data_IF_333305992108
#
_entry.id   IF_333305992108
#
_cell.length_a   1.000
_cell.length_b   1.000
_cell.length_c   1.000
_cell.angle_alpha   90.00
_cell.angle_beta   90.00
_cell.angle_gamma   90.00
#
_symmetry.space_group_name_H-M   'P 1'
#
loop_
_entity.id
_entity.type
_entity.pdbx_description
1 polymer ?
#
# COMPACT_ATOMS: atom_id res chain seq x y z
N UNK A 1 2.19 19.63 -24.74
CA UNK A 1 1.33 18.18 -24.05
C UNK A 1 1.15 18.66 -22.59
N UNK A 2 0.24 19.40 -21.74
CA UNK A 2 0.21 19.14 -20.32
C UNK A 2 -0.06 17.53 -19.68
N UNK A 3 1.14 17.11 -19.32
CA UNK A 3 0.37 15.55 -18.24
C UNK A 3 0.27 16.14 -16.90
N UNK A 4 -0.95 15.85 -16.73
CA UNK A 4 -1.37 15.93 -15.58
C UNK A 4 -1.34 14.31 -14.84
N UNK A 5 -0.73 14.53 -14.34
CA UNK A 5 -0.82 13.56 -12.96
C UNK A 5 -2.21 13.88 -12.52
N UNK A 6 -2.60 12.62 -13.04
CA UNK A 6 -4.31 12.27 -12.48
C UNK A 6 -4.14 11.80 -10.77
N UNK A 7 -5.12 11.09 -10.20
CA UNK A 7 -5.02 10.40 -8.84
C UNK A 7 -4.75 9.30 -9.20
N UNK A 8 -3.49 8.60 -9.07
CA UNK A 8 -3.13 7.57 -9.46
C UNK A 8 -2.81 6.78 -8.41
N UNK A 9 -2.93 5.96 -8.01
CA UNK A 9 -2.02 4.72 -6.81
C UNK A 9 -0.75 4.33 -7.73
N UNK A 10 0.29 4.92 -6.58
CA UNK A 10 1.53 4.04 -7.15
C UNK A 10 2.56 4.10 -5.95
N UNK A 11 3.31 3.12 -6.17
CA UNK A 11 3.99 2.28 -5.53
C UNK A 11 5.06 3.10 -5.60
N UNK A 12 5.68 3.63 -4.41
CA UNK A 12 6.67 4.77 -4.67
C UNK A 12 8.09 3.73 -4.42
N UNK A 13 8.93 3.36 -5.79
CA UNK A 13 10.14 2.89 -5.39
C UNK A 13 11.03 3.87 -5.66
N UNK A 14 11.75 4.41 -4.12
CA UNK A 14 13.05 5.68 -4.50
C UNK A 14 14.32 5.23 -4.98
N UNK A 15 14.63 3.77 -4.80
CA UNK A 15 15.49 3.00 -5.24
C UNK A 15 15.91 2.62 -6.65
N UNK A 16 14.62 2.68 -7.62
CA UNK A 16 14.18 2.29 -9.04
C UNK A 16 14.95 1.27 -9.14
N UNK A 17 15.25 0.25 -8.20
CA UNK A 17 15.88 -0.87 -8.16
C UNK A 17 14.43 -1.63 -8.75
N UNK A 18 14.88 -2.76 -9.33
CA UNK A 18 13.59 -4.09 -9.92
C UNK A 18 13.50 -4.93 -8.43
N UNK A 19 11.88 -5.44 -8.27
CA UNK A 19 12.01 -6.09 -6.98
C UNK A 19 11.15 -7.23 -7.56
N UNK A 20 12.14 -8.11 -6.72
CA UNK A 20 11.77 -9.54 -7.28
C UNK A 20 10.62 -9.80 -6.28
N UNK A 21 9.21 -10.79 -6.51
CA UNK A 21 8.66 -10.68 -5.93
C UNK A 21 8.44 -12.89 -6.20
N UNK A 22 7.74 -13.06 -4.90
CA UNK A 22 7.80 -14.79 -4.82
C UNK A 22 6.04 -15.09 -4.87
N UNK A 23 5.77 -15.93 -5.79
CA UNK A 23 4.29 -16.47 -5.14
C UNK A 23 4.03 -16.79 -3.79
N UNK A 24 2.91 -16.78 -3.22
CA UNK A 24 2.39 -16.89 -2.07
C UNK A 24 2.91 -16.04 -1.34
N UNK A 25 4.20 -15.19 -1.14
CA UNK A 25 4.50 -13.86 -0.38
C UNK A 25 3.70 -12.74 0.23
N UNK A 26 3.95 -12.45 1.23
CA UNK A 26 2.65 -11.62 2.22
C UNK A 26 3.61 -10.49 1.28
N UNK A 27 3.14 -9.11 1.14
CA UNK A 27 3.89 -8.03 1.11
C UNK A 27 2.98 -6.74 2.11
N UNK A 28 3.26 -5.94 2.23
CA UNK A 28 2.49 -5.07 3.43
C UNK A 28 2.65 -3.75 2.35
N UNK A 29 1.34 -3.33 2.04
CA UNK A 29 1.35 -1.85 1.47
C UNK A 29 0.68 -0.86 3.12
N UNK A 30 2.11 0.09 2.28
CA UNK A 30 2.16 1.43 3.85
C UNK A 30 1.94 2.52 3.50
N UNK A 31 1.14 3.33 3.33
CA UNK A 31 1.18 4.89 2.97
C UNK A 31 2.51 5.51 3.74
N UNK A 32 3.45 5.16 4.44
CA UNK A 32 4.75 5.66 5.06
C UNK A 32 6.02 5.74 3.56
N UNK A 33 5.47 6.71 2.84
CA UNK A 33 6.71 7.05 1.31
C UNK A 33 8.22 7.02 1.99
N UNK A 34 8.70 7.13 3.30
CA UNK A 34 9.73 7.71 3.65
C UNK A 34 10.53 6.03 3.81
N UNK A 35 9.62 5.10 3.55
CA UNK A 35 9.69 4.00 3.92
C UNK A 35 10.64 3.33 2.44
N UNK A 36 11.60 2.17 2.40
CA UNK A 36 12.35 1.66 1.53
C UNK A 36 11.61 0.37 1.03
N UNK A 37 11.46 0.66 0.03
CA UNK A 37 10.62 -0.62 -1.05
C UNK A 37 11.31 -1.81 -0.93
N UNK A 38 10.51 -3.11 -0.74
CA UNK A 38 11.44 -4.32 -0.73
C UNK A 38 10.20 -5.34 -1.63
N UNK A 39 10.61 -6.40 -1.12
CA UNK A 39 9.88 -7.98 -1.85
C UNK A 39 8.63 -8.24 -0.61
N UNK A 40 9.04 -6.97 1.00
CA UNK A 40 7.99 -7.77 2.11
C UNK A 40 6.95 -6.03 2.12
N UNK A 41 7.54 -5.24 1.78
CA UNK A 41 7.08 -3.76 2.03
C UNK A 41 7.10 -2.76 0.93
N UNK A 42 5.51 -2.60 0.47
CA UNK A 42 5.37 -1.57 -0.35
C UNK A 42 4.89 -0.03 -0.10
N UNK A 43 5.61 1.31 -0.36
CA UNK A 43 5.32 2.39 0.14
C UNK A 43 3.96 2.98 -1.04
N UNK A 44 3.07 3.02 -0.40
CA UNK A 44 1.70 3.62 -1.93
C UNK A 44 1.90 5.05 -1.15
N UNK A 45 1.07 6.25 -2.88
CA UNK A 45 1.27 7.26 -2.29
C UNK A 45 -0.23 7.70 -1.41
N UNK A 46 -0.90 6.88 -1.33
CA UNK A 46 -2.42 6.94 -1.11
C UNK A 46 -2.57 6.11 0.51
N UNK A 47 -3.10 6.88 0.94
CA UNK A 47 -3.21 6.11 2.56
C UNK A 47 -4.51 6.02 2.72
N UNK A 48 -5.48 6.06 1.75
CA UNK A 48 -7.08 5.89 1.71
C UNK A 48 -7.45 4.85 1.66
N UNK A 49 -6.02 3.81 1.20
CA UNK A 49 -6.55 2.34 0.52
C UNK A 49 -7.37 1.37 1.45
N UNK A 50 -6.76 1.49 2.94
CA UNK A 50 -7.52 0.52 3.82
C UNK A 50 -8.40 0.64 4.62
N UNK A 51 -9.65 2.24 3.55
CA UNK A 51 -10.68 1.65 3.88
C UNK A 51 -11.68 1.75 2.24
N UNK A 52 -10.93 1.23 1.34
CA UNK A 52 -11.51 1.19 -0.14
C UNK A 52 -11.36 -0.80 0.09
N UNK A 53 -10.74 -1.32 0.63
CA UNK A 53 -10.24 -2.61 0.51
C UNK A 53 -11.26 -3.02 1.75
N UNK A 54 -11.23 -4.51 1.84
CA UNK A 54 -11.52 -6.04 2.60
C UNK A 54 -11.08 -6.72 1.98
N UNK A 55 -10.89 -7.45 3.74
CA UNK A 55 -10.15 -8.87 3.36
C UNK A 55 -10.79 -9.60 2.45
N UNK A 56 -9.70 -10.59 1.07
CA UNK A 56 -10.05 -11.12 0.11
C UNK A 56 -10.57 -10.08 -1.06
N UNK A 57 -10.63 -9.05 -1.12
CA UNK A 57 -10.26 -8.30 -2.26
C UNK A 57 -8.82 -8.47 -3.23
N UNK A 58 -8.56 -8.97 -4.13
CA UNK A 58 -7.40 -8.63 -4.69
C UNK A 58 -7.35 -7.49 -5.45
N UNK A 59 -6.11 -7.18 -5.28
CA UNK A 59 -5.35 -5.89 -6.02
C UNK A 59 -4.37 -6.33 -7.04
N UNK A 60 -4.73 -5.43 -7.99
CA UNK A 60 -3.86 -5.66 -9.26
C UNK A 60 -2.59 -4.72 -8.90
N UNK A 61 -1.47 -5.26 -9.07
CA UNK A 61 -0.19 -4.08 -8.91
C UNK A 61 0.55 -4.73 -10.51
N UNK A 62 0.44 -3.75 -11.78
CA UNK A 62 1.40 -3.62 -13.17
C UNK A 62 2.28 -2.52 -12.88
N UNK A 63 3.52 -2.94 -13.93
CA UNK A 63 4.43 -2.11 -14.15
C UNK A 63 3.67 -1.22 -15.54
N UNK A 64 3.29 0.24 -15.85
CA UNK A 64 2.49 0.80 -16.95
C UNK A 64 1.55 0.31 -17.62
N UNK A 65 0.19 0.06 -16.61
CA UNK A 65 -1.06 0.01 -16.74
C UNK A 65 -1.55 1.13 -17.79
N UNK A 66 -1.13 1.96 -18.00
CA UNK A 66 -1.63 2.96 -18.48
C UNK A 66 -1.06 3.05 -20.10
N UNK A 67 0.55 2.86 -20.52
CA UNK A 67 0.62 2.37 -21.64
C UNK A 67 0.54 1.40 -22.00
N UNK A 68 -0.07 0.10 -21.70
CA UNK A 68 -0.18 -1.32 -21.89
C UNK A 68 0.65 -2.10 -22.51
N UNK A 69 2.32 -1.76 -21.89
CA UNK A 69 3.25 -2.40 -21.94
C UNK A 69 4.13 -3.03 -20.72
N UNK A 70 3.00 -3.91 -20.17
CA UNK A 70 2.76 -4.92 -18.80
C UNK A 70 3.96 -5.64 -19.32
N UNK A 71 5.07 -5.14 -18.80
CA UNK A 71 6.00 -6.69 -19.21
C UNK A 71 6.45 -7.61 -17.82
N UNK A 72 5.76 -6.87 -16.43
CA UNK A 72 5.39 -7.27 -15.29
C UNK A 72 4.26 -7.34 -14.60
N UNK A 73 3.30 -7.95 -13.95
CA UNK A 73 2.04 -7.93 -13.46
C UNK A 73 1.82 -8.96 -12.38
N UNK A 74 1.53 -8.49 -11.29
CA UNK A 74 0.61 -9.42 -9.87
C UNK A 74 -0.68 -9.13 -9.46
N UNK A 75 -1.23 -10.28 -8.88
CA UNK A 75 -2.33 -10.00 -7.66
C UNK A 75 -1.82 -9.97 -6.27
N UNK A 76 -1.90 -8.81 -5.91
CA UNK A 76 -2.61 -9.33 -4.46
C UNK A 76 -3.49 -9.68 -4.03
N UNK A 77 -4.05 -10.62 -2.70
CA UNK A 77 -4.64 -10.80 -2.38
C UNK A 77 -5.30 -10.22 -0.51
N UNK A 78 -6.06 -8.97 -0.78
CA UNK A 78 -5.53 -8.63 0.70
C UNK A 78 -5.62 -9.56 1.71
N UNK A 79 -4.81 -9.83 3.25
CA UNK A 79 -4.62 -10.45 4.08
C UNK A 79 -4.84 -8.80 5.42
N UNK A 80 -6.18 -8.51 5.41
CA UNK A 80 -6.17 -7.81 6.45
C UNK A 80 -6.01 -7.81 7.70
N UNK A 81 -4.77 -7.09 8.38
CA UNK A 81 -3.91 -7.34 9.37
C UNK A 81 -3.74 -6.13 9.61
N UNK A 82 -4.96 -5.70 10.95
CA UNK A 82 -4.91 -4.79 11.83
C UNK A 82 -3.38 -4.67 12.97
N UNK A 83 -3.16 -3.74 12.59
CA UNK A 83 -1.77 -3.86 14.21
C UNK A 83 -2.94 -3.21 15.06
N UNK A 84 -3.15 -3.86 16.56
CA UNK A 84 -3.76 -3.51 17.97
C UNK A 84 -3.21 -2.36 18.65
N UNK A 85 -2.06 -2.13 18.18
CA UNK A 85 -1.14 -0.97 19.46
C UNK A 85 -1.64 0.91 19.50
N UNK A 86 -2.35 0.96 18.73
CA UNK A 86 -2.77 2.40 18.66
C UNK A 86 -3.97 2.71 19.45
N UNK A 87 -4.98 1.76 20.39
CA UNK A 87 -6.24 2.00 21.26
C UNK A 87 -5.70 1.94 22.78
N UNK A 88 -4.76 2.14 23.28
CA UNK A 88 -4.43 1.98 24.64
C UNK A 88 -3.94 4.01 24.99
N UNK A 89 -4.76 4.77 24.82
CA UNK A 89 -4.65 6.32 25.39
C UNK A 89 -5.64 7.18 25.17
N UNK A 90 -6.76 5.99 25.90
CA UNK A 90 -7.90 6.78 26.27
C UNK A 90 -7.57 6.65 28.00
N UNK A 91 -6.72 7.48 28.68
CA UNK A 91 -6.52 8.23 30.19
C UNK A 91 -7.75 8.79 30.38
N UNK A 92 -8.56 8.17 31.74
CA UNK A 92 -9.89 8.55 32.09
C UNK A 92 -10.21 9.79 32.24
N UNK A 93 -11.50 10.12 31.78
CA UNK A 93 -12.38 10.86 32.12
C UNK A 93 -12.12 11.47 33.65
N UNK A 94 -12.01 12.37 33.84
CA UNK A 94 -11.77 12.90 35.15
C UNK A 94 -13.41 13.34 35.50
N UNK A 95 -13.85 12.74 36.09
CA UNK A 95 -15.48 12.98 37.06
C UNK A 95 -15.12 13.93 38.44
N UNK A 96 -16.22 15.26 38.15
CA UNK A 96 -16.64 16.13 38.61
C UNK A 96 -16.37 17.27 39.84
N UNK A 97 -16.27 18.67 39.49
CA UNK A 97 -16.15 19.27 40.20
C UNK A 97 -16.85 20.60 39.89
#
# INVERSE_FOLDING_TARGET
MLDTAGPELQVVNKSEQPISLKVDATVTLTPDEGQESSSDVFPINFGGLYKAVKKGDTIFIGQYLFTGSETMSVWLEDTFKRSLEEFIQSEPIDDQG
#
